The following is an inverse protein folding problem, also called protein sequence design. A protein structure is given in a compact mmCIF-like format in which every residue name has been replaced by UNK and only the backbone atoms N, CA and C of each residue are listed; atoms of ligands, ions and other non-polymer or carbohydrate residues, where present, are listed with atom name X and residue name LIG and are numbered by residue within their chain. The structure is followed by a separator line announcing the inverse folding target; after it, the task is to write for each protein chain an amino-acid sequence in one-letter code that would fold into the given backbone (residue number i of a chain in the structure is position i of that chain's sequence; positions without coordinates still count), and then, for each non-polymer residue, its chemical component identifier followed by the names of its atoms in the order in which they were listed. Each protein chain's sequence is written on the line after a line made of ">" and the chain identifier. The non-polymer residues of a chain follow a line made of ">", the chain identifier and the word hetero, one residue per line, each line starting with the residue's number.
data_IF_346849963161
#
_entry.id   IF_346849963161
#
_cell.length_a   1.000
_cell.length_b   1.000
_cell.length_c   1.000
_cell.angle_alpha   90.00
_cell.angle_beta   90.00
_cell.angle_gamma   90.00
#
_symmetry.space_group_name_H-M   'P 1'
#
loop_
_entity.id
_entity.type
_entity.pdbx_description
1 polymer ?
#
# COMPACT_ATOMS: atom_id res chain seq x y z
N UNK A 1 -2.10 10.05 23.39
CA UNK A 1 -2.48 8.83 23.42
C UNK A 1 -3.11 8.22 22.28
N UNK A 2 -2.68 7.06 21.86
CA UNK A 2 -2.46 6.49 20.81
C UNK A 2 -3.80 5.94 20.94
N UNK A 3 -4.86 6.35 20.00
CA UNK A 3 -6.12 5.78 19.93
C UNK A 3 -5.95 4.46 19.20
N UNK A 4 -5.81 3.85 20.02
CA UNK A 4 -6.27 2.15 19.40
C UNK A 4 -7.59 1.56 19.23
N UNK A 5 -7.89 2.56 17.66
CA UNK A 5 -9.04 2.23 17.25
C UNK A 5 -9.19 0.70 16.78
N UNK A 6 -10.03 -0.20 17.33
CA UNK A 6 -10.27 -1.46 17.35
C UNK A 6 -9.91 -1.74 15.56
N UNK A 7 -9.48 -2.13 14.49
CA UNK A 7 -9.97 -2.57 13.27
C UNK A 7 -11.40 -3.66 13.43
N UNK A 8 -12.05 -3.23 12.31
CA UNK A 8 -13.60 -3.88 12.42
C UNK A 8 -12.91 -5.16 11.12
N UNK A 9 -14.02 -6.00 11.74
CA UNK A 9 -13.76 -7.64 10.66
C UNK A 9 -13.17 -7.48 9.72
N UNK A 10 -13.59 -6.71 8.34
CA UNK A 10 -13.83 -6.26 7.85
C UNK A 10 -12.17 -6.02 7.13
N UNK A 11 -11.97 -5.00 8.07
CA UNK A 11 -10.28 -4.59 8.41
C UNK A 11 -9.67 -5.39 8.64
N UNK A 12 -9.81 -6.40 9.76
CA UNK A 12 -9.14 -7.20 9.78
C UNK A 12 -8.77 -8.42 8.75
N UNK A 13 -10.04 -8.81 7.89
CA UNK A 13 -10.07 -9.61 6.60
C UNK A 13 -8.89 -9.04 5.74
N UNK A 14 -8.92 -7.66 5.10
CA UNK A 14 -8.34 -7.01 4.42
C UNK A 14 -6.81 -6.75 4.65
N UNK A 15 -6.33 -6.31 5.79
CA UNK A 15 -5.14 -6.34 6.78
C UNK A 15 -4.06 -7.82 6.74
N UNK A 16 -5.03 -8.97 6.76
CA UNK A 16 -4.63 -10.15 7.14
C UNK A 16 -4.67 -10.87 5.31
N UNK A 17 -5.42 -10.79 4.73
CA UNK A 17 -5.06 -11.08 3.19
C UNK A 17 -4.11 -10.58 2.34
N UNK A 18 -3.92 -9.09 3.01
CA UNK A 18 -2.70 -8.20 2.25
C UNK A 18 -1.04 -8.95 2.79
N UNK A 19 -1.36 -8.88 3.85
CA UNK A 19 0.01 -9.62 4.90
C UNK A 19 0.27 -11.02 4.21
N UNK A 20 -0.75 -11.57 4.00
CA UNK A 20 -0.50 -12.96 3.70
C UNK A 20 0.43 -13.02 2.23
N UNK A 21 -0.45 -11.98 1.48
CA UNK A 21 0.03 -12.11 0.20
C UNK A 21 1.22 -11.65 -0.13
N UNK A 22 1.08 -10.57 0.56
CA UNK A 22 3.01 -9.85 0.11
C UNK A 22 3.78 -10.72 1.30
N UNK A 23 3.95 -11.55 1.90
CA UNK A 23 4.87 -12.56 2.49
C UNK A 23 5.36 -13.85 1.51
N UNK A 24 3.74 -14.30 0.82
CA UNK A 24 4.37 -15.40 0.12
C UNK A 24 4.93 -14.78 -1.27
N UNK A 25 4.70 -13.78 -1.72
CA UNK A 25 5.59 -13.13 -2.44
C UNK A 25 6.78 -12.75 -2.56
N UNK A 26 6.94 -12.87 -0.92
CA UNK A 26 8.69 -12.53 -0.26
C UNK A 26 8.98 -10.73 -0.58
N UNK A 27 7.58 -10.18 -0.59
CA UNK A 27 8.11 -8.64 -0.66
C UNK A 27 8.83 -8.25 0.25
N UNK A 28 9.87 -7.39 -0.19
CA UNK A 28 10.68 -6.46 1.25
C UNK A 28 9.64 -5.29 1.76
N UNK A 29 9.54 -5.66 2.98
CA UNK A 29 9.00 -4.86 4.03
C UNK A 29 9.44 -3.67 4.40
N UNK A 30 10.85 -3.16 3.69
CA UNK A 30 11.14 -1.90 3.79
C UNK A 30 10.95 -1.31 2.44
N UNK A 31 10.24 -2.01 1.68
CA UNK A 31 9.36 -0.99 0.45
C UNK A 31 7.60 -0.88 0.81
N UNK A 32 6.77 -1.97 1.49
CA UNK A 32 5.97 -2.03 2.11
C UNK A 32 6.01 -0.31 2.80
N UNK A 33 7.03 -0.43 3.88
CA UNK A 33 6.92 0.48 4.89
C UNK A 33 6.95 2.09 4.22
N UNK A 34 8.15 2.14 3.32
CA UNK A 34 7.81 3.53 2.27
C UNK A 34 6.45 3.52 1.29
N UNK A 35 5.77 2.56 1.28
CA UNK A 35 4.54 2.64 0.73
C UNK A 35 3.30 3.40 1.73
N UNK A 36 3.28 2.75 2.95
CA UNK A 36 2.84 3.18 3.95
C UNK A 36 3.10 4.69 4.64
N UNK A 37 4.31 4.63 4.23
CA UNK A 37 4.81 6.53 4.87
C UNK A 37 4.21 7.66 3.66
N UNK A 38 3.97 6.99 2.79
CA UNK A 38 3.86 8.19 1.45
C UNK A 38 2.48 8.29 1.97
N UNK A 39 1.61 6.98 2.11
CA UNK A 39 -0.15 7.35 2.49
C UNK A 39 -0.12 7.86 3.75
N UNK A 40 0.62 7.58 4.97
CA UNK A 40 0.32 8.71 6.33
C UNK A 40 0.78 10.31 5.61
N UNK A 41 2.20 10.77 4.74
CA UNK A 41 2.48 11.42 4.65
C UNK A 41 1.74 12.65 3.91
N UNK A 42 0.94 12.07 2.65
CA UNK A 42 -0.04 12.62 1.89
C UNK A 42 -1.29 12.69 1.99
N UNK A 43 -1.76 11.83 3.11
CA UNK A 43 -3.20 10.84 3.15
C UNK A 43 -4.23 12.54 3.56
N UNK A 44 -3.58 13.90 3.53
CA UNK A 44 -4.89 14.57 4.14
C UNK A 44 -4.65 15.94 2.37
N UNK A 45 -3.91 15.22 1.50
CA UNK A 45 -4.17 15.96 0.16
C UNK A 45 -5.47 15.55 -0.14
N UNK A 46 -5.96 16.72 -0.87
CA UNK A 46 -7.36 16.32 -2.17
C UNK A 46 -6.73 15.52 -3.08
N UNK A 47 -7.98 14.35 -3.16
CA UNK A 47 -7.51 13.16 -4.07
C UNK A 47 -6.68 12.24 -3.46
N UNK A 48 -6.45 12.35 -2.25
CA UNK A 48 -4.60 11.24 -1.75
C UNK A 48 -5.15 9.67 -2.12
N UNK A 49 -6.32 9.56 -1.68
CA UNK A 49 -6.31 7.71 -2.49
C UNK A 49 -6.33 7.65 -3.83
N UNK A 50 -6.67 8.25 -4.87
CA UNK A 50 -6.38 8.54 -6.16
C UNK A 50 -5.36 8.93 -6.45
N UNK A 51 -4.32 9.61 -5.86
CA UNK A 51 -3.16 9.76 -5.95
C UNK A 51 -1.92 8.91 -5.62
N UNK A 52 -2.78 8.41 -4.31
CA UNK A 52 -1.77 6.75 -3.27
C UNK A 52 -1.85 5.75 -4.90
N UNK A 53 -3.14 5.24 -6.27
CA UNK A 53 -2.72 4.54 -6.43
C UNK A 53 -2.15 4.65 -7.81
N UNK A 54 -2.20 6.07 -8.19
CA UNK A 54 -1.72 6.64 -9.36
C UNK A 54 -0.09 6.79 -8.93
N UNK A 55 0.50 7.12 -7.61
CA UNK A 55 1.79 6.51 -7.08
C UNK A 55 2.17 5.18 -7.65
N UNK A 56 1.68 4.33 -6.53
CA UNK A 56 1.60 2.92 -7.12
C UNK A 56 2.07 2.47 -8.51
N UNK A 57 0.83 3.02 -9.49
CA UNK A 57 1.11 2.53 -11.16
C UNK A 57 2.35 3.22 -11.34
N UNK A 58 2.83 4.61 -11.31
CA UNK A 58 4.09 5.19 -10.92
C UNK A 58 5.37 4.54 -10.70
N UNK A 59 5.22 3.81 -9.46
CA UNK A 59 6.85 2.87 -8.80
C UNK A 59 6.65 1.54 -10.24
N UNK A 60 5.57 0.97 -10.18
CA UNK A 60 5.51 -0.08 -11.13
C UNK A 60 6.14 -0.14 -12.00
N UNK A 61 5.71 1.17 -13.01
CA UNK A 61 6.44 1.71 -14.43
C UNK A 61 7.58 1.96 -14.70
N UNK A 62 8.27 2.48 -13.85
CA UNK A 62 9.70 3.11 -13.47
C UNK A 62 10.24 1.88 -12.38
N UNK A 63 9.97 0.96 -11.82
CA UNK A 63 10.74 0.30 -10.81
C UNK A 63 12.21 0.17 -11.09
N UNK A 64 12.48 -0.31 -12.47
CA UNK A 64 13.95 -0.56 -13.20
C UNK A 64 14.66 0.89 -13.12
N UNK A 65 14.35 1.87 -12.78
CA UNK A 65 15.20 3.14 -12.28
C UNK A 65 15.15 3.51 -11.46
N UNK A 66 13.88 3.66 -9.98
CA UNK A 66 14.18 4.12 -9.07
C UNK A 66 14.48 3.00 -7.84
N UNK A 67 14.70 1.21 -8.64
CA UNK A 67 14.75 0.15 -7.87
C UNK A 67 16.51 0.68 -7.35
N UNK A 68 17.79 0.17 -6.61
CA UNK A 68 18.48 -0.29 -6.22
C UNK A 68 18.95 -1.76 -6.88
N UNK A 69 18.01 -2.66 -6.96
CA UNK A 69 17.86 -3.72 -6.51
C UNK A 69 17.10 -4.83 -7.98
N UNK A 70 17.55 -5.49 -8.60
CA UNK A 70 16.95 -5.89 -9.74
C UNK A 70 15.59 -6.57 -9.60
N UNK A 71 15.35 -6.56 -8.30
CA UNK A 71 14.01 -7.28 -7.65
C UNK A 71 12.74 -6.42 -7.31
N UNK A 72 13.53 -4.53 -6.99
CA UNK A 72 12.49 -3.99 -6.63
C UNK A 72 11.20 -3.24 -7.53
N UNK A 73 11.19 -4.01 -8.96
CA UNK A 73 9.61 -3.56 -9.65
C UNK A 73 9.09 -4.84 -9.41
N UNK A 74 9.39 -6.01 -9.12
CA UNK A 74 8.57 -7.12 -8.57
C UNK A 74 7.63 -6.69 -7.28
N UNK A 75 8.66 -6.31 -6.16
CA UNK A 75 8.34 -5.68 -5.01
C UNK A 75 6.90 -4.86 -5.32
N UNK A 76 6.98 -3.75 -6.07
CA UNK A 76 5.72 -2.34 -6.41
C UNK A 76 5.09 -3.15 -7.33
N UNK A 77 5.01 -4.37 -8.12
CA UNK A 77 3.75 -5.24 -8.81
C UNK A 77 2.94 -5.66 -7.49
N UNK A 78 3.66 -6.41 -6.65
CA UNK A 78 2.60 -7.23 -5.74
C UNK A 78 2.02 -6.20 -4.39
N UNK A 79 2.43 -5.00 -4.26
CA UNK A 79 2.44 -4.01 -3.38
C UNK A 79 0.98 -3.54 -4.14
N UNK A 80 1.49 -3.35 -5.30
CA UNK A 80 -0.14 -2.67 -6.08
C UNK A 80 -0.91 -3.00 -6.10
N UNK A 81 -0.75 -4.61 -6.42
CA UNK A 81 -2.03 -5.79 -6.94
C UNK A 81 -2.74 -5.80 -5.05
N UNK A 82 -2.02 -6.00 -4.25
CA UNK A 82 -2.41 -6.04 -3.02
C UNK A 82 -3.11 -4.55 -2.74
N UNK A 83 -2.91 -3.66 -2.52
CA UNK A 83 -3.59 -2.54 -2.37
C UNK A 83 -4.76 -2.54 -3.81
N UNK A 84 -4.74 -2.70 -4.72
CA UNK A 84 -5.91 -2.75 -5.13
C UNK A 84 -6.91 -3.47 -5.19
N UNK A 85 -6.69 -4.55 -4.68
CA UNK A 85 -7.33 -5.80 -4.53
C UNK A 85 -8.62 -5.28 -3.05
N UNK A 86 -7.83 -5.22 -1.73
CA UNK A 86 -8.27 -5.10 -0.52
C UNK A 86 -8.60 -3.28 -0.09
N UNK A 87 -7.58 -2.74 -1.11
CA UNK A 87 -8.08 -1.00 -0.34
C UNK A 87 -8.82 -0.09 -1.44
N UNK A 88 -8.54 -0.19 -2.71
CA UNK A 88 -9.38 0.22 -3.78
C UNK A 88 -10.58 0.76 -3.45
N UNK A 89 -11.43 -0.08 -2.73
CA UNK A 89 -13.08 0.14 -1.85
C UNK A 89 -13.09 1.46 -1.01
N UNK A 90 -11.58 1.77 -0.84
CA UNK A 90 -11.45 2.60 0.69
C UNK A 90 -11.03 3.78 -0.17
N UNK A 91 -10.38 4.39 -1.51
CA UNK A 91 -10.14 5.02 -1.90
C UNK A 91 -10.25 6.75 -1.74
N UNK A 92 -11.73 6.96 -1.24
CA UNK A 92 -12.36 8.13 -0.79
C UNK A 92 -12.36 8.10 0.93
N UNK A 93 -11.81 7.07 1.80
CA UNK A 93 -11.62 7.38 2.97
C UNK A 93 -10.65 6.60 3.50
N UNK A 94 -9.79 7.99 3.41
CA UNK A 94 -7.68 7.73 3.79
C UNK A 94 -7.91 7.19 5.25
N UNK A 95 -8.26 7.43 6.03
CA UNK A 95 -8.66 6.63 7.96
C UNK A 95 -8.41 5.21 7.37
N UNK A 96 -9.72 4.46 6.45
CA UNK A 96 -9.89 3.63 6.42
C UNK A 96 -8.36 2.53 6.00
N UNK A 97 -7.77 3.43 5.02
CA UNK A 97 -6.45 2.80 4.42
C UNK A 97 -5.53 2.48 5.34
N UNK A 98 -5.44 3.01 6.31
CA UNK A 98 -4.61 3.34 7.45
C UNK A 98 -4.42 2.37 8.59
#
# INVERSE_FOLDING_TARGET
>A
MLTTETLTEDQWKTVYAMAQMLSNEQTDVNEVGKIIAYLRAYGHVENAGKNFFQYLSILVRNGRTVGHSGKTPEYYQSIEKACKQDLLKYQNDIPAML
#
